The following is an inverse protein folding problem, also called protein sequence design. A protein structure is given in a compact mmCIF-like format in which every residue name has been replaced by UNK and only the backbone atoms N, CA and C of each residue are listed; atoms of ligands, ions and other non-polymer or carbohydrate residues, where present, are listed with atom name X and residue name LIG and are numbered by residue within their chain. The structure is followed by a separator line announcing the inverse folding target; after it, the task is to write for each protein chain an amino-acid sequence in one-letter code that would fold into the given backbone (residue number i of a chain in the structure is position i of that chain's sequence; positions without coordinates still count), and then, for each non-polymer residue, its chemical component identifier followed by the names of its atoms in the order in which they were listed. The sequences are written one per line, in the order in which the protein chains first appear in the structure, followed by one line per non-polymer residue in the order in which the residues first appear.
data_IF_775998907751
#
_entry.id   IF_775998907751
#
_cell.length_a   1.000
_cell.length_b   1.000
_cell.length_c   1.000
_cell.angle_alpha   90.00
_cell.angle_beta   90.00
_cell.angle_gamma   90.00
#
_symmetry.space_group_name_H-M   'P 1'
#
loop_
_entity.id
_entity.type
_entity.pdbx_description
1 polymer ?
#
# COMPACT_ATOMS: atom_id res chain seq x y z
N UNK A 1 -16.46 -25.99 -7.76
CA UNK A 1 -17.76 -24.83 -7.63
C UNK A 1 -17.37 -24.82 -6.39
N UNK A 2 -16.43 -24.95 -5.55
CA UNK A 2 -15.96 -23.73 -4.54
C UNK A 2 -15.69 -22.42 -5.15
N UNK A 3 -16.80 -21.50 -4.90
CA UNK A 3 -16.11 -19.80 -4.83
C UNK A 3 -14.95 -19.88 -4.24
N UNK A 4 -14.02 -18.49 -4.58
CA UNK A 4 -13.45 -17.49 -3.67
C UNK A 4 -14.40 -17.67 -2.51
N UNK A 5 -14.88 -18.69 -1.66
CA UNK A 5 -15.55 -18.06 -0.84
C UNK A 5 -14.87 -17.15 0.00
N UNK A 6 -15.25 -16.36 -0.10
CA UNK A 6 -15.11 -15.21 0.52
C UNK A 6 -14.61 -15.53 2.23
N UNK A 7 -13.35 -15.01 2.52
CA UNK A 7 -12.37 -15.47 3.03
C UNK A 7 -13.05 -14.50 3.63
N UNK A 8 -13.86 -15.00 5.55
CA UNK A 8 -14.75 -14.54 6.18
C UNK A 8 -14.74 -13.48 6.12
N UNK A 9 -15.58 -12.80 5.91
CA UNK A 9 -15.97 -10.95 5.98
C UNK A 9 -14.93 -10.69 7.29
N UNK A 10 -13.70 -10.22 7.14
CA UNK A 10 -12.79 -10.35 8.04
C UNK A 10 -13.22 -8.97 8.88
N UNK A 11 -13.84 -9.35 10.44
CA UNK A 11 -14.11 -8.31 11.20
C UNK A 11 -13.97 -7.07 10.80
N UNK A 12 -13.95 -6.25 10.57
CA UNK A 12 -13.65 -4.61 10.46
C UNK A 12 -12.70 -4.29 11.52
N UNK A 13 -12.61 -4.24 12.41
CA UNK A 13 -11.56 -4.41 13.56
C UNK A 13 -10.40 -5.18 12.82
N UNK A 14 -10.22 -6.53 13.12
CA UNK A 14 -9.36 -7.01 12.43
C UNK A 14 -8.63 -6.90 11.50
N UNK A 15 -9.65 -6.21 9.88
CA UNK A 15 -9.07 -5.63 8.91
C UNK A 15 -8.63 -4.54 9.22
N UNK A 16 -8.64 -3.55 9.95
CA UNK A 16 -8.10 -2.49 10.73
C UNK A 16 -6.77 -2.48 11.30
N UNK A 17 -6.55 -3.60 12.34
CA UNK A 17 -5.43 -4.08 12.96
C UNK A 17 -4.64 -4.43 11.73
N UNK A 18 -4.92 -5.47 10.80
CA UNK A 18 -4.07 -6.00 9.78
C UNK A 18 -3.49 -4.84 8.96
N UNK A 19 -4.05 -3.58 8.82
CA UNK A 19 -3.62 -2.85 7.68
C UNK A 19 -2.71 -1.86 8.58
N UNK A 20 -2.96 -1.47 10.04
CA UNK A 20 -2.36 -0.98 10.52
C UNK A 20 -0.81 -1.58 10.75
N UNK A 21 -0.44 -3.04 11.46
CA UNK A 21 0.39 -3.72 11.25
C UNK A 21 1.09 -3.57 9.58
N UNK A 22 0.30 -3.89 8.41
CA UNK A 22 1.28 -3.70 6.94
C UNK A 22 1.84 -2.35 7.20
N UNK A 23 1.51 -1.18 7.78
CA UNK A 23 1.58 0.05 7.54
C UNK A 23 3.30 0.22 8.15
N UNK A 24 3.21 -0.45 9.58
CA UNK A 24 4.28 -0.48 10.67
C UNK A 24 5.19 -0.95 10.35
N UNK A 25 5.30 -2.37 9.26
CA UNK A 25 5.99 -3.28 8.39
C UNK A 25 6.53 -2.45 7.43
N UNK A 26 6.21 -2.03 6.50
CA UNK A 26 6.36 -1.77 5.34
C UNK A 26 7.46 -0.19 5.74
N UNK A 27 6.79 0.36 6.95
CA UNK A 27 7.67 1.78 7.26
C UNK A 27 9.10 1.09 8.00
N UNK A 28 9.36 0.01 8.77
CA UNK A 28 10.11 -1.00 8.94
C UNK A 28 10.98 -1.02 7.85
N UNK A 29 10.52 -1.96 7.38
CA UNK A 29 11.71 -2.81 6.27
C UNK A 29 12.25 -0.72 4.89
N UNK A 30 11.32 -0.41 5.23
CA UNK A 30 11.80 1.08 4.30
C UNK A 30 12.89 1.92 5.19
N UNK A 31 12.70 1.94 6.33
CA UNK A 31 14.11 2.07 6.99
C UNK A 31 14.98 1.29 7.19
N UNK A 32 14.98 0.16 6.98
CA UNK A 32 15.84 -1.30 7.19
C UNK A 32 16.88 -1.46 5.35
N UNK A 33 16.16 -0.77 4.55
CA UNK A 33 16.68 -0.61 3.34
C UNK A 33 17.77 0.47 3.38
N UNK A 34 17.25 1.41 4.10
CA UNK A 34 17.77 2.71 3.83
C UNK A 34 19.32 2.73 4.75
N UNK A 35 19.45 2.21 6.20
CA UNK A 35 20.53 2.44 6.82
C UNK A 35 21.28 1.28 7.25
N UNK A 36 20.79 0.05 6.61
CA UNK A 36 21.82 -1.23 6.92
C UNK A 36 22.15 -1.16 5.02
N UNK A 37 23.72 -1.30 4.98
CA UNK A 37 24.37 -1.74 3.88
C UNK A 37 23.49 -2.28 2.95
N UNK A 38 24.53 -2.37 1.63
CA UNK A 38 23.72 -2.56 0.24
C UNK A 38 22.71 -4.21 0.33
N UNK A 39 21.53 -4.09 0.62
CA UNK A 39 20.44 -5.12 0.20
C UNK A 39 21.20 -4.73 -1.69
N UNK A 40 21.97 -5.57 -2.38
CA UNK A 40 21.53 -6.24 -3.25
C UNK A 40 20.50 -6.18 -4.22
N UNK A 41 20.45 -5.81 -5.54
CA UNK A 41 19.11 -6.68 -6.51
C UNK A 41 18.43 -7.68 -6.09
N UNK A 42 19.85 -8.51 -6.03
CA UNK A 42 19.31 -10.41 -6.09
C UNK A 42 18.86 -10.47 -4.44
N UNK A 43 18.93 -9.76 -3.39
CA UNK A 43 18.44 -10.04 -2.21
C UNK A 43 17.19 -9.37 -2.13
N UNK A 44 16.46 -9.16 -2.80
CA UNK A 44 15.11 -8.64 -2.55
C UNK A 44 14.04 -9.87 -3.39
N UNK A 45 14.75 -10.82 -4.07
CA UNK A 45 13.78 -12.03 -4.25
C UNK A 45 14.74 -13.29 -3.99
N UNK A 46 15.28 -13.20 -2.69
CA UNK A 46 15.77 -14.28 -1.77
C UNK A 46 14.37 -14.93 -0.97
N UNK A 47 14.71 -15.94 -0.94
CA UNK A 47 13.49 -17.08 -0.10
C UNK A 47 13.74 -16.60 1.31
N UNK A 48 14.93 -15.97 1.79
CA UNK A 48 14.95 -15.87 3.10
C UNK A 48 14.38 -14.07 3.66
N UNK A 49 14.44 -12.99 2.43
CA UNK A 49 14.08 -12.05 2.71
C UNK A 49 12.09 -12.18 2.52
N UNK A 50 11.90 -13.18 1.65
CA UNK A 50 10.61 -13.34 1.18
C UNK A 50 9.29 -14.02 2.67
N UNK A 51 10.50 -15.30 3.32
CA UNK A 51 10.08 -15.83 4.61
C UNK A 51 10.09 -14.37 6.00
N UNK A 52 11.18 -13.43 5.68
CA UNK A 52 11.50 -12.65 6.90
C UNK A 52 10.21 -11.12 6.48
N UNK A 53 9.55 -11.15 5.72
CA UNK A 53 8.72 -9.98 4.98
C UNK A 53 7.36 -11.00 5.64
N UNK A 54 6.63 -11.90 5.30
CA UNK A 54 5.80 -12.95 5.93
C UNK A 54 5.49 -12.96 7.50
N UNK A 55 6.76 -13.27 7.93
CA UNK A 55 7.25 -13.69 9.68
C UNK A 55 6.72 -12.37 9.74
N UNK A 56 7.14 -11.18 9.73
CA UNK A 56 6.90 -9.37 10.06
C UNK A 56 5.55 -9.25 10.01
N UNK A 57 4.97 -9.30 9.35
CA UNK A 57 3.66 -9.32 8.96
C UNK A 57 2.76 -9.78 9.74
N UNK A 58 3.36 -11.27 10.50
CA UNK A 58 2.21 -12.12 10.87
C UNK A 58 2.14 -12.79 12.72
N UNK A 59 3.73 -12.24 12.64
CA UNK A 59 4.15 -12.77 13.97
C UNK A 59 3.62 -12.13 15.59
N UNK A 60 2.55 -11.25 14.89
CA UNK A 60 2.03 -9.88 16.01
C UNK A 60 1.04 -10.57 16.11
N UNK A 61 0.09 -11.25 14.99
CA UNK A 61 -1.63 -11.47 14.72
C UNK A 61 -1.79 -12.74 16.34
N UNK A 62 -2.66 -13.15 16.66
CA UNK A 62 -3.44 -14.04 17.08
C UNK A 62 -3.80 -15.14 16.69
N UNK A 63 -3.65 -16.01 17.40
CA UNK A 63 -4.04 -17.59 16.89
C UNK A 63 -5.26 -17.28 16.05
N UNK A 64 -6.80 -16.81 16.38
CA UNK A 64 -7.54 -16.49 15.97
C UNK A 64 -7.29 -15.49 14.49
N UNK A 65 -6.40 -14.79 14.49
CA UNK A 65 -6.04 -13.94 13.26
C UNK A 65 -5.77 -14.96 11.98
N UNK A 66 -4.81 -15.97 12.73
CA UNK A 66 -3.76 -17.05 11.96
C UNK A 66 -4.75 -18.28 11.71
N UNK A 67 -5.61 -18.66 11.71
CA UNK A 67 -6.54 -19.96 12.06
C UNK A 67 -7.21 -19.42 10.54
N UNK A 68 -7.11 -20.63 9.53
CA UNK A 68 -7.05 -20.77 8.06
C UNK A 68 -8.57 -21.29 8.11
N UNK A 69 -9.37 -21.62 6.83
CA UNK A 69 -10.49 -21.91 7.14
C UNK A 69 -10.42 -23.51 7.08
N UNK A 70 -9.93 -24.24 7.40
CA UNK A 70 -9.46 -25.60 7.95
C UNK A 70 -9.16 -26.05 9.03
N UNK A 71 -9.29 -24.84 9.71
CA UNK A 71 -8.97 -24.78 11.44
C UNK A 71 -7.61 -25.09 11.57
N UNK A 72 -6.87 -25.28 10.21
CA UNK A 72 -5.17 -25.16 10.76
C UNK A 72 -4.58 -23.77 11.18
N UNK A 73 -3.70 -23.89 11.69
CA UNK A 73 -3.22 -22.47 12.09
C UNK A 73 -1.62 -22.19 11.01
N UNK A 74 -1.75 -20.91 11.00
CA UNK A 74 -0.74 -20.38 9.45
C UNK A 74 0.70 -20.00 10.30
N UNK A 75 1.45 -20.76 10.18
CA UNK A 75 2.88 -20.18 10.68
C UNK A 75 4.01 -19.22 10.07
N UNK A 76 3.61 -18.20 10.61
CA UNK A 76 4.53 -17.12 10.12
C UNK A 76 5.89 -16.99 10.04
N UNK A 77 6.46 -16.62 8.54
CA UNK A 77 8.08 -16.94 8.02
C UNK A 77 7.85 -18.52 7.79
N UNK A 78 7.17 -19.66 7.84
CA UNK A 78 7.36 -20.80 6.97
C UNK A 78 6.80 -21.01 5.98
N UNK A 79 7.57 -21.69 5.20
CA UNK A 79 6.89 -21.59 3.59
C UNK A 79 6.43 -23.36 4.16
N UNK A 80 5.39 -23.19 2.70
CA UNK A 80 4.48 -24.65 3.27
C UNK A 80 5.15 -25.52 2.59
N UNK A 81 6.73 -25.94 1.68
CA UNK A 81 7.69 -26.62 1.25
C UNK A 81 7.79 -27.35 2.59
N UNK A 82 7.63 -26.74 4.38
CA UNK A 82 8.47 -27.47 5.49
C UNK A 82 7.20 -27.80 5.92
N UNK A 83 6.21 -27.62 5.60
CA UNK A 83 4.72 -27.96 6.37
C UNK A 83 4.41 -29.20 5.53
N UNK A 84 4.53 -29.20 4.38
CA UNK A 84 3.99 -30.23 3.41
C UNK A 84 2.57 -30.23 2.83
N UNK A 85 1.99 -29.01 3.39
CA UNK A 85 0.70 -28.54 2.71
C UNK A 85 0.60 -27.76 1.45
N UNK A 86 -0.34 -28.58 0.47
CA UNK A 86 -0.92 -28.00 -0.93
C UNK A 86 -1.81 -27.14 -0.84
N UNK A 87 -2.31 -25.68 -1.63
CA UNK A 87 -3.25 -25.01 -1.32
C UNK A 87 -3.93 -24.60 -2.71
N UNK A 88 -4.94 -24.70 -3.14
CA UNK A 88 -6.06 -24.08 -4.02
C UNK A 88 -5.92 -22.48 -3.83
N UNK A 89 -5.54 -21.86 -5.47
CA UNK A 89 -5.87 -20.71 -5.65
C UNK A 89 -6.79 -20.43 -6.53
N UNK A 90 -7.74 -19.90 -6.53
CA UNK A 90 -8.95 -19.73 -6.93
C UNK A 90 -9.21 -20.75 -7.59
N UNK A 91 -9.21 -21.03 -8.95
CA UNK A 91 -9.63 -22.08 -9.89
C UNK A 91 -8.14 -23.31 -10.11
N UNK A 92 -7.04 -22.84 -9.55
CA UNK A 92 -6.33 -24.03 -10.42
C UNK A 92 -5.34 -24.15 -8.92
N UNK A 93 -5.01 -25.22 -8.89
CA UNK A 93 -3.74 -25.59 -8.19
C UNK A 93 -2.62 -24.75 -7.93
N UNK A 94 -2.28 -24.56 -6.96
CA UNK A 94 -0.54 -24.02 -6.75
C UNK A 94 0.26 -25.14 -6.85
N UNK A 95 1.70 -24.95 -7.62
CA UNK A 95 2.56 -25.76 -7.25
C UNK A 95 2.57 -26.60 -6.52
N UNK A 96 3.92 -28.13 -6.50
CA UNK A 96 3.40 -28.66 -5.21
C UNK A 96 3.78 -28.32 -3.93
N UNK A 97 4.10 -28.14 -3.14
CA UNK A 97 4.77 -27.72 -1.86
C UNK A 97 5.99 -28.36 -1.76
N UNK A 98 6.62 -29.47 -2.36
CA UNK A 98 7.73 -29.48 -2.23
C UNK A 98 8.85 -29.01 -3.49
N UNK A 99 8.15 -28.41 -4.40
CA UNK A 99 8.74 -27.88 -5.13
C UNK A 99 8.96 -26.14 -5.19
N UNK A 100 8.07 -25.24 -3.80
CA UNK A 100 7.84 -24.32 -3.73
C UNK A 100 9.64 -23.64 -3.52
N UNK A 101 10.27 -23.84 -2.50
CA UNK A 101 11.58 -23.38 -1.92
C UNK A 101 12.77 -23.88 -3.81
N UNK A 102 12.67 -24.13 -4.16
CA UNK A 102 13.36 -24.56 -5.28
C UNK A 102 12.80 -23.57 -6.35
N UNK A 103 11.64 -23.34 -6.35
CA UNK A 103 11.04 -22.49 -7.60
C UNK A 103 11.48 -20.96 -6.98
N UNK A 104 11.19 -20.61 -5.67
CA UNK A 104 11.12 -19.14 -4.95
C UNK A 104 13.40 -18.79 -5.39
N UNK A 105 14.41 -20.10 -5.39
CA UNK A 105 15.55 -20.24 -5.59
C UNK A 105 15.95 -19.58 -7.39
N UNK A 106 14.81 -20.36 -7.83
CA UNK A 106 14.98 -19.92 -9.51
C UNK A 106 14.50 -18.71 -9.93
N UNK A 107 13.65 -18.10 -9.16
CA UNK A 107 13.65 -17.02 -8.89
C UNK A 107 14.18 -15.98 -9.03
N UNK A 108 14.65 -16.03 -7.91
CA UNK A 108 15.75 -15.48 -7.32
C UNK A 108 16.98 -15.04 -8.42
N UNK A 109 17.56 -16.06 -8.95
CA UNK A 109 18.43 -16.55 -9.72
C UNK A 109 18.05 -16.01 -11.39
N UNK A 110 17.41 -15.76 -11.42
CA UNK A 110 16.85 -15.13 -13.12
C UNK A 110 16.59 -13.78 -12.86
N UNK A 111 15.18 -13.38 -11.53
CA UNK A 111 15.38 -11.95 -11.42
C UNK A 111 16.45 -10.71 -10.98
N UNK A 112 16.94 -11.87 -10.23
CA UNK A 112 18.44 -10.87 -9.64
C UNK A 112 19.60 -10.63 -10.07
N UNK A 113 19.51 -11.30 -11.14
CA UNK A 113 20.94 -10.76 -12.00
C UNK A 113 20.61 -9.90 -12.96
N UNK A 114 19.36 -8.96 -12.82
CA UNK A 114 19.28 -7.89 -13.77
C UNK A 114 20.05 -6.59 -13.17
N UNK A 115 20.83 -5.84 -14.60
CA UNK A 115 21.28 -4.51 -14.02
C UNK A 115 20.93 -3.46 -14.60
N UNK A 116 20.25 -3.29 -15.69
CA UNK A 116 19.71 -2.31 -15.90
C UNK A 116 18.66 -1.78 -15.17
N UNK A 117 18.26 -0.46 -14.62
CA UNK A 117 17.26 -0.27 -13.46
C UNK A 117 15.57 -0.10 -14.01
N UNK A 118 15.88 -0.48 -15.81
CA UNK A 118 14.47 -0.33 -16.54
C UNK A 118 13.95 -1.43 -16.74
N UNK A 119 15.31 -2.86 -16.67
CA UNK A 119 14.66 -3.98 -16.75
C UNK A 119 14.55 -4.29 -15.42
N UNK A 120 14.78 -3.96 -14.24
CA UNK A 120 14.48 -4.15 -12.79
C UNK A 120 13.12 -3.82 -12.23
N UNK A 121 12.87 -2.67 -12.82
CA UNK A 121 11.53 -2.13 -12.88
C UNK A 121 10.53 -3.21 -13.14
N UNK A 122 10.83 -3.94 -14.48
CA UNK A 122 9.76 -4.82 -15.35
C UNK A 122 9.65 -5.68 -14.46
N UNK A 123 11.50 -6.49 -14.17
CA UNK A 123 11.49 -7.49 -13.50
C UNK A 123 10.27 -7.39 -11.34
N UNK A 124 10.64 -6.41 -11.19
CA UNK A 124 9.88 -6.14 -9.98
C UNK A 124 8.32 -6.48 -10.24
N UNK A 125 7.42 -6.06 -11.58
CA UNK A 125 6.47 -6.42 -11.46
C UNK A 125 6.07 -7.48 -11.92
N UNK A 126 6.93 -8.01 -12.94
CA UNK A 126 7.30 -9.89 -13.79
C UNK A 126 6.92 -10.53 -12.16
N UNK A 127 7.80 -10.31 -11.20
CA UNK A 127 8.12 -11.12 -10.22
C UNK A 127 6.78 -11.06 -9.20
N UNK A 128 6.64 -10.22 -9.18
CA UNK A 128 4.65 -9.91 -8.28
C UNK A 128 3.90 -11.22 -8.50
N UNK A 129 3.64 -11.62 -9.98
CA UNK A 129 2.69 -12.32 -10.50
C UNK A 129 3.57 -13.49 -10.28
N UNK A 130 4.61 -13.90 -10.61
CA UNK A 130 5.39 -14.93 -10.49
C UNK A 130 5.76 -15.48 -8.66
N UNK A 131 5.70 -14.81 -7.86
CA UNK A 131 5.97 -14.98 -6.26
C UNK A 131 4.08 -15.24 -6.10
N UNK A 132 3.22 -14.94 -6.60
CA UNK A 132 1.60 -14.72 -6.33
C UNK A 132 1.25 -16.18 -6.58
N UNK A 133 1.67 -16.46 -8.01
CA UNK A 133 1.29 -18.21 -8.55
C UNK A 133 2.14 -19.20 -7.88
N UNK A 134 3.39 -18.76 -7.16
CA UNK A 134 3.90 -20.16 -6.51
C UNK A 134 3.48 -20.42 -5.10
N UNK A 135 2.59 -19.08 -4.75
CA UNK A 135 1.84 -18.91 -3.78
C UNK A 135 2.75 -19.72 -2.41
N UNK A 136 3.90 -18.96 -2.12
CA UNK A 136 5.06 -20.09 -1.22
C UNK A 136 4.56 -20.01 0.25
N UNK A 137 3.02 -19.17 0.80
CA UNK A 137 2.66 -19.49 2.25
C UNK A 137 1.20 -20.09 2.62
N UNK A 138 0.75 -20.54 3.37
CA UNK A 138 -0.35 -21.22 3.39
C UNK A 138 -1.92 -19.95 3.74
N UNK A 139 -1.28 -19.31 3.96
CA UNK A 139 -1.94 -17.34 3.72
C UNK A 139 -1.04 -16.29 3.67
N UNK A 140 -1.52 -15.01 3.06
CA UNK A 140 -0.84 -13.92 3.23
C UNK A 140 -0.28 -13.65 2.14
N UNK A 141 -0.04 -14.91 0.89
CA UNK A 141 0.71 -14.46 -0.02
C UNK A 141 0.33 -13.22 -0.96
N UNK A 142 -0.53 -12.66 -1.10
CA UNK A 142 -0.95 -11.06 -1.54
C UNK A 142 -0.63 -10.04 -0.79
N UNK A 143 -0.68 -10.43 0.34
CA UNK A 143 0.35 -9.39 0.84
C UNK A 143 1.42 -8.86 1.11
N UNK A 144 2.29 -10.13 0.92
CA UNK A 144 3.71 -10.44 0.70
C UNK A 144 4.14 -10.13 -0.55
N UNK A 145 3.27 -10.18 -1.68
CA UNK A 145 3.54 -10.04 -2.72
C UNK A 145 3.39 -8.47 -3.28
N UNK A 146 2.52 -7.57 -2.34
CA UNK A 146 2.70 -6.43 -2.47
C UNK A 146 3.37 -5.68 -1.86
N UNK A 147 3.92 -5.91 -0.51
CA UNK A 147 5.05 -5.43 0.20
C UNK A 147 6.33 -5.87 -0.41
N UNK A 148 6.89 -7.02 -0.66
CA UNK A 148 7.38 -6.93 -1.82
C UNK A 148 8.20 -6.37 -3.12
N UNK A 149 6.95 -6.21 -3.73
CA UNK A 149 6.60 -5.22 -5.18
C UNK A 149 7.09 -3.72 -4.16
N UNK A 150 6.45 -3.38 -3.28
CA UNK A 150 6.71 -1.81 -2.79
C UNK A 150 8.32 -1.63 -2.73
N UNK A 151 9.03 -3.07 -1.46
CA UNK A 151 10.06 -2.73 -1.30
C UNK A 151 11.35 -2.71 -2.58
N UNK A 152 10.72 -3.75 -3.74
CA UNK A 152 11.65 -3.76 -4.90
C UNK A 152 11.15 -2.17 -5.48
N UNK A 153 10.81 -1.59 -5.59
CA UNK A 153 10.14 -0.01 -6.12
C UNK A 153 11.20 1.21 -4.94
N UNK A 154 11.33 0.79 -3.95
CA UNK A 154 12.29 1.69 -2.43
C UNK A 154 13.35 1.19 -3.16
N UNK A 155 13.82 0.39 -3.57
CA UNK A 155 15.27 -0.19 -3.63
C UNK A 155 15.66 0.29 -4.91
N UNK A 156 14.79 0.64 -6.01
CA UNK A 156 14.77 1.32 -7.39
C UNK A 156 15.01 2.84 -7.09
N UNK A 157 14.35 3.54 -5.82
CA UNK A 157 14.56 4.88 -5.76
C UNK A 157 13.51 5.61 -6.13
N UNK A 158 12.19 5.14 -6.49
CA UNK A 158 10.95 5.26 -7.13
C UNK A 158 10.16 5.99 -6.16
N UNK A 159 10.13 5.96 -5.04
CA UNK A 159 9.80 6.59 -3.96
C UNK A 159 8.22 5.97 -3.81
N UNK A 160 7.68 5.15 -4.01
CA UNK A 160 6.34 4.55 -3.94
C UNK A 160 5.29 4.75 -2.28
N UNK A 161 6.36 5.45 -1.57
CA UNK A 161 5.82 6.14 -0.74
C UNK A 161 4.89 7.41 -1.22
N UNK A 162 5.48 8.29 -1.64
CA UNK A 162 4.99 9.43 -2.79
C UNK A 162 3.66 9.14 -3.47
N UNK A 163 3.78 7.65 -4.31
CA UNK A 163 2.83 7.14 -5.21
C UNK A 163 2.54 5.77 -4.78
N UNK A 164 1.30 5.33 -5.01
CA UNK A 164 0.75 3.75 -4.15
C UNK A 164 0.44 2.73 -5.31
N UNK A 165 1.10 1.93 -5.47
CA UNK A 165 0.82 0.87 -6.42
C UNK A 165 -0.25 -0.15 -5.89
N UNK A 166 -0.08 -0.08 -4.45
CA UNK A 166 -1.19 -0.79 -4.01
C UNK A 166 -2.67 -0.12 -3.57
N UNK A 167 -2.17 1.22 -3.85
CA UNK A 167 -3.46 1.65 -3.65
C UNK A 167 -4.59 1.74 -5.17
N UNK A 168 -4.03 1.66 -6.19
CA UNK A 168 -3.83 1.76 -7.97
C UNK A 168 -4.83 0.22 -8.17
N UNK A 169 -3.87 -0.42 -7.56
CA UNK A 169 -4.65 -1.84 -7.63
C UNK A 169 -5.67 -2.02 -7.05
N UNK A 170 -5.87 -1.48 -5.47
CA UNK A 170 -7.24 -1.74 -5.24
C UNK A 170 -8.21 -0.91 -5.49
N UNK A 171 -7.97 0.29 -6.31
CA UNK A 171 -9.41 1.05 -6.95
C UNK A 171 -9.46 0.17 -8.30
N UNK A 172 -8.57 -0.77 -8.82
CA UNK A 172 -9.00 -1.33 -9.91
C UNK A 172 -8.46 -3.30 -9.54
N UNK A 173 -8.96 -3.12 -8.63
CA UNK A 173 -9.14 -4.68 -7.87
C UNK A 173 -9.83 -5.93 -9.30
N UNK A 174 -11.34 -5.59 -9.83
CA UNK A 174 -11.38 -6.90 -10.21
C UNK A 174 -10.50 -6.95 -11.79
N UNK A 175 -9.99 -5.82 -12.29
CA UNK A 175 -9.31 -5.66 -13.09
C UNK A 175 -7.79 -6.22 -13.05
N UNK A 176 -7.02 -6.09 -11.52
CA UNK A 176 -5.96 -6.59 -11.16
C UNK A 176 -6.13 -8.29 -11.12
N UNK A 177 -7.37 -9.03 -10.63
CA UNK A 177 -7.45 -10.27 -10.07
C UNK A 177 -7.69 -11.13 -11.87
N UNK A 178 -8.74 -10.47 -12.67
CA UNK A 178 -8.49 -10.33 -13.75
C UNK A 178 -7.15 -10.97 -14.57
N UNK A 179 -6.32 -9.92 -14.98
CA UNK A 179 -4.80 -10.04 -14.78
C UNK A 179 -4.03 -10.74 -14.51
N UNK A 180 -4.34 -10.92 -13.27
CA UNK A 180 -3.66 -12.18 -12.48
C UNK A 180 -4.45 -13.40 -13.30
N UNK A 181 -5.43 -13.79 -13.06
CA UNK A 181 -6.50 -15.06 -13.81
C UNK A 181 -5.58 -15.05 -15.49
N UNK A 182 -6.01 -14.36 -16.23
CA UNK A 182 -5.08 -14.33 -17.47
C UNK A 182 -3.77 -14.78 -17.93
N UNK A 183 -2.96 -14.08 -17.09
CA UNK A 183 -1.44 -14.75 -16.77
C UNK A 183 -1.02 -16.10 -16.33
N UNK A 184 -1.87 -16.54 -15.62
CA UNK A 184 -2.40 -17.81 -14.98
C UNK A 184 -2.62 -18.92 -15.66
N UNK A 185 -3.15 -18.69 -17.31
CA UNK A 185 -3.36 -19.27 -18.42
C UNK A 185 -2.10 -20.29 -19.19
N UNK A 186 -2.85 -21.41 -19.02
CA UNK A 186 -1.57 -22.14 -20.02
C UNK A 186 -1.60 -21.33 -21.29
N UNK A 187 -0.20 -22.15 -21.92
CA UNK A 187 0.42 -22.00 -22.77
C UNK A 187 -0.60 -21.94 -24.16
N UNK A 188 -0.71 -20.47 -24.82
CA UNK A 188 -2.16 -20.33 -25.79
C UNK A 188 -1.08 -20.68 -27.49
N UNK A 189 -0.55 -22.04 -27.51
CA UNK A 189 -0.17 -22.09 -28.79
C UNK A 189 1.52 -22.24 -29.01
N UNK A 190 1.52 -22.49 -30.23
CA UNK A 190 2.96 -22.30 -30.56
C UNK A 190 4.04 -20.90 -30.56
N UNK A 191 3.44 -20.24 -30.56
CA UNK A 191 4.26 -18.81 -30.60
C UNK A 191 3.88 -18.04 -29.01
N UNK A 192 3.18 -18.86 -28.32
CA UNK A 192 3.45 -18.20 -27.11
C UNK A 192 4.40 -18.38 -25.81
N UNK A 193 5.12 -18.35 -26.12
CA UNK A 193 6.44 -18.21 -25.58
C UNK A 193 7.19 -20.10 -25.31
N UNK A 194 7.57 -20.07 -24.50
CA UNK A 194 7.93 -21.61 -24.23
C UNK A 194 8.17 -22.48 -22.58
N UNK A 195 7.03 -21.45 -22.09
CA UNK A 195 6.86 -22.03 -20.38
C UNK A 195 5.72 -22.46 -20.66
N UNK A 196 5.06 -23.37 -19.53
CA UNK A 196 3.80 -23.15 -19.07
C UNK A 196 2.56 -22.88 -19.04
N UNK A 197 3.15 -21.64 -18.95
CA UNK A 197 1.78 -20.16 -18.86
C UNK A 197 2.06 -19.10 -20.01
N UNK A 198 1.14 -18.93 -20.49
CA UNK A 198 1.12 -18.15 -20.87
C UNK A 198 1.73 -16.89 -20.93
N UNK A 199 2.81 -16.64 -22.39
CA UNK A 199 3.68 -15.69 -22.02
C UNK A 199 3.22 -14.11 -22.94
N UNK A 200 2.64 -14.59 -23.56
CA UNK A 200 1.46 -13.19 -23.90
C UNK A 200 0.84 -12.57 -22.97
N UNK A 201 -0.25 -13.08 -22.31
CA UNK A 201 -0.93 -12.71 -21.41
C UNK A 201 -0.04 -12.08 -20.24
N UNK A 202 1.12 -12.90 -19.78
CA UNK A 202 2.06 -12.72 -18.40
C UNK A 202 2.24 -11.07 -19.52
N UNK A 203 2.73 -11.01 -20.23
CA UNK A 203 3.24 -9.42 -20.82
C UNK A 203 2.23 -8.39 -20.77
N UNK A 204 0.63 -8.93 -20.71
CA UNK A 204 -0.50 -8.17 -20.37
C UNK A 204 -1.01 -7.67 -19.16
N UNK A 205 -0.23 -8.51 -18.19
CA UNK A 205 -0.01 -8.38 -16.82
C UNK A 205 0.51 -7.29 -16.50
N UNK A 206 2.41 -7.16 -16.92
CA UNK A 206 2.98 -6.38 -16.61
C UNK A 206 2.93 -4.73 -17.42
N UNK A 207 2.04 -4.92 -18.05
CA UNK A 207 1.82 -3.94 -19.19
C UNK A 207 0.40 -3.00 -18.21
N UNK A 208 -0.46 -3.82 -17.54
CA UNK A 208 -1.14 -3.41 -16.59
C UNK A 208 -0.67 -3.10 -15.60
N UNK A 209 0.05 -3.67 -14.78
CA UNK A 209 0.94 -3.12 -13.55
C UNK A 209 1.50 -2.06 -14.01
N UNK A 210 2.05 -1.96 -14.94
CA UNK A 210 2.89 -0.60 -15.56
C UNK A 210 1.50 0.64 -15.34
N UNK A 211 0.71 0.53 -15.93
CA UNK A 211 -0.71 1.35 -16.61
C UNK A 211 -0.85 1.80 -15.07
N UNK A 212 -0.60 1.12 -13.97
CA UNK A 212 -1.21 1.51 -12.89
C UNK A 212 -0.28 2.16 -12.09
N UNK A 213 0.88 2.12 -12.00
CA UNK A 213 1.78 2.68 -11.55
C UNK A 213 1.92 4.07 -12.26
N UNK A 214 2.13 4.62 -13.63
CA UNK A 214 1.71 5.53 -14.20
C UNK A 214 0.32 6.46 -13.57
N UNK A 215 -1.09 5.54 -13.17
CA UNK A 215 -1.66 6.35 -12.79
C UNK A 215 -1.55 7.12 -11.92
N UNK A 216 -1.29 6.11 -10.75
CA UNK A 216 -0.60 6.80 -9.26
C UNK A 216 0.03 7.73 -9.30
N UNK A 217 1.12 7.82 -10.11
CA UNK A 217 2.20 8.92 -10.38
C UNK A 217 1.73 10.29 -10.52
N UNK A 218 0.88 10.02 -12.12
CA UNK A 218 -0.52 11.62 -12.47
C UNK A 218 -1.14 11.83 -11.38
N UNK A 219 -1.95 10.81 -10.83
CA UNK A 219 -2.96 11.29 -9.65
C UNK A 219 -1.90 11.81 -8.56
N UNK A 220 -1.15 11.73 -8.18
CA UNK A 220 -0.24 12.33 -6.91
C UNK A 220 0.19 13.62 -7.55
N UNK A 221 0.66 13.99 -8.85
CA UNK A 221 0.93 15.02 -9.22
C UNK A 221 -0.18 15.80 -9.02
N UNK A 222 -1.32 15.20 -9.38
CA UNK A 222 -2.08 16.52 -9.50
C UNK A 222 -2.82 16.61 -8.21
N UNK A 223 -2.94 15.56 -7.14
CA UNK A 223 -3.08 15.70 -5.83
C UNK A 223 -2.45 16.77 -4.81
N UNK A 224 -1.03 16.92 -5.43
CA UNK A 224 -0.12 17.76 -4.25
C UNK A 224 0.24 18.81 -5.23
N UNK A 225 -0.30 18.78 -6.28
CA UNK A 225 -0.34 20.27 -7.00
C UNK A 225 -0.47 21.64 -6.12
N UNK A 226 0.47 22.59 -5.73
CA UNK A 226 -0.04 23.98 -4.43
C UNK A 226 -1.13 24.62 -5.10
N UNK A 227 -1.41 24.68 -6.42
CA UNK A 227 -2.48 25.70 -6.88
C UNK A 227 -4.24 25.14 -6.91
N UNK A 228 -3.93 23.32 -7.11
CA UNK A 228 -4.81 23.06 -7.10
C UNK A 228 -5.50 22.55 -5.54
N UNK A 229 -4.12 22.00 -4.70
CA UNK A 229 -4.67 21.76 -3.72
C UNK A 229 -4.82 23.07 -2.39
N UNK A 230 -4.91 24.06 -3.04
CA UNK A 230 -5.43 25.38 -2.44
C UNK A 230 -6.51 25.68 -2.68
N UNK A 231 -7.24 25.48 -3.72
CA UNK A 231 -8.29 25.77 -4.25
C UNK A 231 -9.41 24.60 -3.70
N UNK A 232 -9.02 23.20 -3.67
CA UNK A 232 -9.36 22.29 -2.58
C UNK A 232 -9.84 22.65 -0.82
N UNK A 233 -9.02 23.05 -0.41
CA UNK A 233 -9.08 23.22 0.69
C UNK A 233 -9.89 24.70 0.98
N UNK A 234 -9.46 25.68 0.10
CA UNK A 234 -10.60 26.50 0.10
C UNK A 234 -11.81 26.35 0.02
N UNK A 235 -12.13 25.50 -1.27
CA UNK A 235 -13.56 25.10 -1.05
C UNK A 235 -14.05 24.11 0.06
N UNK A 236 -13.66 23.43 0.87
CA UNK A 236 -13.54 22.63 2.06
C UNK A 236 -14.18 23.43 2.63
N UNK A 237 -13.35 24.16 3.51
CA UNK A 237 -13.44 25.66 4.37
C UNK A 237 -14.92 26.28 4.40
N UNK A 238 -15.08 26.55 2.87
CA UNK A 238 -16.59 27.66 2.42
C UNK A 238 -18.06 26.68 1.87
N UNK A 239 -17.49 25.08 1.94
CA UNK A 239 -18.49 24.79 1.94
C UNK A 239 -19.07 23.20 2.81
N UNK A 240 -18.38 22.59 3.73
CA UNK A 240 -18.29 21.26 4.52
C UNK A 240 -19.03 21.81 5.26
N UNK A 241 -19.90 21.43 5.50
CA UNK A 241 -21.09 21.14 6.19
C UNK A 241 -20.29 20.87 7.93
N UNK A 242 -19.87 20.18 8.47
CA UNK A 242 -18.74 19.65 9.83
C UNK A 242 -18.18 21.22 9.69
N UNK A 243 -17.51 21.27 8.97
CA UNK A 243 -16.80 22.99 9.47
C UNK A 243 -17.50 24.19 9.61
N UNK A 244 -18.20 24.66 9.01
CA UNK A 244 -19.86 25.29 9.27
C UNK A 244 -20.31 25.48 10.76
N UNK A 245 -20.75 24.17 11.04
CA UNK A 245 -21.31 23.70 12.11
C UNK A 245 -20.30 23.99 13.44
N UNK A 246 -19.35 23.73 13.36
CA UNK A 246 -18.20 23.92 14.40
C UNK A 246 -18.40 25.64 14.16
N UNK A 247 -18.34 26.38 13.50
CA UNK A 247 -17.96 27.60 13.61
C UNK A 247 -16.93 27.98 12.82
N UNK A 248 -16.16 27.03 12.76
CA UNK A 248 -14.47 27.49 11.62
C UNK A 248 -15.01 28.17 10.65
N UNK A 249 -14.24 29.31 10.77
CA UNK A 249 -14.44 30.49 9.85
C UNK A 249 -14.17 29.93 8.36
N UNK A 250 -14.08 30.35 7.22
CA UNK A 250 -13.62 30.31 5.86
C UNK A 250 -12.10 30.75 5.57
N UNK A 251 -12.00 32.23 6.32
CA UNK A 251 -10.95 32.61 6.54
C UNK A 251 -9.63 32.48 6.89
N UNK A 252 -10.08 31.22 7.78
CA UNK A 252 -8.67 30.43 8.45
C UNK A 252 -7.79 29.09 7.23
N UNK A 253 -8.89 29.20 6.11
CA UNK A 253 -8.06 28.16 4.98
C UNK A 253 -6.74 28.15 4.83
N UNK A 254 -6.21 29.69 5.04
CA UNK A 254 -4.89 30.08 4.48
C UNK A 254 -3.64 29.30 5.69
N UNK A 255 -4.40 29.53 6.97
CA UNK A 255 -3.41 28.65 8.20
C UNK A 255 -3.45 26.74 7.97
N UNK A 256 -4.49 26.34 7.11
CA UNK A 256 -4.44 24.80 6.85
C UNK A 256 -3.44 24.89 5.55
N UNK A 257 -3.83 25.36 4.52
CA UNK A 257 -2.84 25.54 3.55
C UNK A 257 -1.58 25.58 3.65
N UNK A 258 -1.13 26.76 4.78
CA UNK A 258 0.24 26.73 5.46
C UNK A 258 0.69 25.68 5.85
N UNK A 259 -0.18 25.11 6.78
CA UNK A 259 0.07 23.97 7.55
C UNK A 259 1.08 22.89 7.18
N UNK A 260 -0.40 21.95 5.78
CA UNK A 260 -0.13 21.31 4.82
C UNK A 260 1.37 21.38 3.92
N UNK A 261 1.64 22.28 3.69
CA UNK A 261 2.80 22.54 2.82
C UNK A 261 4.15 22.31 3.58
N UNK A 262 4.04 22.48 4.56
CA UNK A 262 5.36 23.25 5.79
C UNK A 262 5.41 21.81 6.56
N UNK A 263 4.56 20.96 6.54
CA UNK A 263 4.52 19.96 7.24
C UNK A 263 3.90 19.97 8.85
N UNK A 264 4.98 21.03 9.30
CA UNK A 264 4.82 21.40 10.46
C UNK A 264 4.77 23.40 10.90
N UNK A 265 3.92 23.95 11.43
CA UNK A 265 4.45 25.08 12.09
C UNK A 265 3.92 25.36 13.76
N UNK A 266 4.71 26.41 14.22
CA UNK A 266 4.55 27.22 15.51
C UNK A 266 3.36 27.63 15.51
N UNK A 267 2.52 27.44 16.80
CA UNK A 267 1.43 27.03 17.02
C UNK A 267 1.13 29.07 16.73
N UNK A 268 1.67 30.13 17.36
CA UNK A 268 1.77 31.32 17.37
C UNK A 268 1.23 31.58 15.39
N UNK A 269 2.01 31.26 14.77
CA UNK A 269 2.18 31.11 13.01
C UNK A 269 0.68 30.60 12.49
N UNK A 270 0.73 29.45 12.90
CA UNK A 270 -1.06 29.31 12.75
C UNK A 270 -2.19 30.53 13.06
N UNK A 271 -2.14 30.99 14.04
CA UNK A 271 -2.87 31.89 14.64
C UNK A 271 -2.81 32.95 13.91
N UNK A 272 -1.89 33.43 13.36
CA UNK A 272 -1.30 35.01 12.54
C UNK A 272 -1.86 34.14 10.83
N UNK A 273 -1.73 32.77 10.13
CA UNK A 273 -2.15 32.79 8.88
C UNK A 273 -4.46 32.67 9.52
N UNK A 274 -4.44 32.70 10.34
CA UNK A 274 -6.11 32.75 10.23
C UNK A 274 -6.42 34.40 9.60
N UNK A 275 -5.64 34.75 10.26
CA UNK A 275 -6.16 36.65 9.81
C UNK A 275 -7.06 37.24 11.03
N UNK A 276 -7.13 36.54 12.07
CA UNK A 276 -7.97 36.89 12.84
C UNK A 276 -6.93 37.36 14.34
N UNK A 277 -7.89 38.31 14.66
CA UNK A 277 -6.82 38.82 16.06
C UNK A 277 -6.71 38.10 17.47
N UNK A 278 -5.64 38.30 18.19
CA UNK A 278 -4.99 37.51 19.11
C UNK A 278 -6.26 36.49 20.15
N UNK A 279 -7.42 37.09 20.23
CA UNK A 279 -8.28 36.38 20.97
C UNK A 279 -9.13 35.26 20.46
N UNK A 280 -9.83 35.70 18.74
CA UNK A 280 -10.78 34.80 18.38
C UNK A 280 -9.71 33.93 17.66
N UNK A 281 -8.17 34.30 17.48
CA UNK A 281 -7.29 32.84 16.67
C UNK A 281 -7.37 32.10 17.96
N UNK A 282 -6.90 32.13 19.11
CA UNK A 282 -7.05 30.89 19.80
C UNK A 282 -7.97 30.27 20.10
N UNK A 283 -9.52 30.47 19.39
CA UNK A 283 -10.56 29.54 20.12
C UNK A 283 -10.75 29.05 18.06
N UNK A 284 -10.09 29.94 17.37
CA UNK A 284 -10.33 29.35 16.24
C UNK A 284 -8.81 28.20 16.28
N UNK A 285 -8.09 28.24 16.25
CA UNK A 285 -6.96 26.61 16.67
C UNK A 285 -7.56 25.94 17.62
N UNK A 286 -8.44 25.84 18.71
CA UNK A 286 -8.74 25.05 19.71
C UNK A 286 -10.14 24.30 18.64
N UNK A 287 -11.04 25.36 17.59
CA UNK A 287 -12.06 24.26 16.55
C UNK A 287 -11.08 23.15 15.52
N UNK A 288 -10.37 24.02 15.17
CA UNK A 288 -9.20 23.30 14.21
C UNK A 288 -8.55 21.58 14.61
N UNK A 289 -8.17 22.01 15.94
CA UNK A 289 -7.97 20.86 16.87
C UNK A 289 -8.85 19.86 17.25
N UNK A 290 -9.68 20.57 17.74
CA UNK A 290 -11.08 19.34 17.93
C UNK A 290 -11.78 19.02 16.96
N UNK A 291 -11.86 19.31 15.33
CA UNK A 291 -12.20 18.75 14.24
C UNK A 291 -11.32 18.20 13.13
N UNK A 292 -9.71 17.75 13.86
CA UNK A 292 -8.59 17.23 13.49
C UNK A 292 -7.95 17.58 12.36
N UNK A 293 -8.17 18.85 12.15
CA UNK A 293 -7.92 19.65 11.45
C UNK A 293 -5.89 20.17 11.95
N UNK A 294 -5.83 20.35 13.17
CA UNK A 294 -4.60 20.49 13.21
C UNK A 294 -4.03 19.74 14.55
N UNK A 295 -3.27 18.82 14.22
CA UNK A 295 -2.92 18.02 15.57
C UNK A 295 -2.01 18.84 16.30
N UNK A 296 -1.50 18.42 17.74
CA UNK A 296 -0.55 18.82 18.63
C UNK A 296 -0.66 17.53 19.82
N UNK A 297 0.91 17.40 19.53
CA UNK A 297 0.95 16.15 20.58
C UNK A 297 0.82 16.16 21.84
N UNK A 298 0.79 17.36 22.46
CA UNK A 298 0.09 17.75 23.82
C UNK A 298 -0.67 19.09 23.70
N UNK A 299 -1.75 19.57 24.65
CA UNK A 299 -2.22 20.70 25.16
C UNK A 299 -1.47 21.68 24.98
N UNK A 300 -0.09 21.54 25.15
CA UNK A 300 0.91 22.51 25.24
C UNK A 300 2.09 22.75 24.11
N UNK A 301 1.93 21.36 23.23
CA UNK A 301 2.58 21.57 22.34
C UNK A 301 2.99 23.15 21.59
N UNK A 302 4.18 23.50 21.49
CA UNK A 302 4.44 24.91 20.74
C UNK A 302 4.42 24.59 19.11
N UNK A 303 4.67 23.39 18.57
CA UNK A 303 4.40 22.80 17.40
C UNK A 303 3.33 21.99 17.01
N UNK A 304 3.10 22.40 16.14
CA UNK A 304 1.62 21.71 15.49
C UNK A 304 1.71 21.45 13.98
N UNK A 305 1.17 19.94 13.48
CA UNK A 305 0.93 19.57 12.46
C UNK A 305 0.36 19.65 11.86
N UNK A 306 0.00 19.09 10.53
CA UNK A 306 -1.61 18.64 9.66
C UNK A 306 -2.05 17.82 10.34
N UNK A 307 -3.66 17.76 10.55
CA UNK A 307 -4.78 16.68 10.76
C UNK A 307 -5.47 16.59 9.36
N UNK A 308 -4.94 14.88 9.47
CA UNK A 308 -5.97 15.03 7.64
C UNK A 308 -7.58 13.68 7.83
N UNK A 309 -8.22 14.19 8.82
CA UNK A 309 -9.09 13.23 9.00
C UNK A 309 -9.96 12.80 7.95
N UNK A 310 -10.08 11.43 8.08
CA UNK A 310 -10.59 10.69 6.21
C UNK A 310 -11.80 11.87 5.84
N UNK A 311 -12.86 12.67 6.25
CA UNK A 311 -13.84 13.54 6.14
C UNK A 311 -13.28 14.60 4.75
N UNK A 312 -12.02 15.31 5.78
CA UNK A 312 -11.36 16.69 5.11
C UNK A 312 -10.94 15.58 3.90
N UNK A 313 -9.92 14.84 4.21
CA UNK A 313 -8.58 14.17 3.42
C UNK A 313 -9.63 13.92 2.03
N UNK A 314 -10.66 13.29 2.30
CA UNK A 314 -11.68 13.05 0.66
C UNK A 314 -11.93 14.86 0.01
N UNK A 315 -12.01 15.32 0.67
CA UNK A 315 -11.99 17.20 0.04
C UNK A 315 -11.44 17.68 -0.44
N UNK A 316 -10.04 17.29 -0.11
CA UNK A 316 -8.61 17.78 -0.31
C UNK A 316 -8.07 17.47 -1.61
N UNK A 317 -8.00 15.70 -0.96
CA UNK A 317 -7.43 14.86 -2.61
C UNK A 317 -8.72 13.69 -2.54
N UNK A 318 -9.55 14.17 -3.58
CA UNK A 318 -10.69 13.51 -4.38
C UNK A 318 -9.72 12.05 -4.60
N UNK A 319 -10.83 10.93 -4.46
CA UNK A 319 -10.13 9.62 -5.02
C UNK A 319 -9.43 8.74 -4.18
N UNK A 320 -8.51 9.66 -3.50
CA UNK A 320 -7.64 8.90 -2.18
C UNK A 320 -8.08 7.72 -1.59
N UNK A 321 -9.33 7.65 -1.17
CA UNK A 321 -9.68 6.40 -1.15
C UNK A 321 -10.77 6.25 -1.82
N UNK A 322 -11.31 4.85 -1.99
CA UNK A 322 -13.20 4.55 -2.41
C UNK A 322 -13.85 5.44 -1.04
N UNK A 323 -14.95 5.89 -1.42
CA UNK A 323 -15.95 6.67 -1.02
C UNK A 323 -16.72 5.22 -0.01
N UNK A 324 -16.50 4.95 0.73
CA UNK A 324 -17.68 3.75 1.37
C UNK A 324 -18.88 4.67 1.48
N UNK A 325 -19.70 4.20 0.66
CA UNK A 325 -21.07 4.55 0.67
C UNK A 325 -22.22 4.15 1.66
#
# INVERSE_FOLDING_TARGET
MQKAQTAPVKDRKRLKSLAVEQMAVQALFERTLSQRGPFTWSDMFAPEFVNAVHNRLFRGASDAERTLSDGSIMQPGILRSVTGQNVIVGNHDAPDASAVEAMLRHLQSGFGRQTDPRRQLISSLAYHHRLAWVHPFTDGNGRVARLITHLQLVHLELEPTLWSLSRGLARRHQDYYSALTMADRPREGDLDGRGQLSQRRYFEFIEFMLQVCHDQVDYMIAAVDPSQLRERVIRAFRYNERLLQQGIRPESAPAIIALITQGSLPRNEIKTFTGLTPRPAIDELSRLIKVGLVESRTPKSRIVTPGLPAWFAQDVFPDLHRRFQ
#
